data_IF_635223126975
#
_entry.id   IF_635223126975
#
_cell.length_a   1.000
_cell.length_b   1.000
_cell.length_c   1.000
_cell.angle_alpha   90.00
_cell.angle_beta   90.00
_cell.angle_gamma   90.00
#
_symmetry.space_group_name_H-M   'P 1'
#
loop_
_entity.id
_entity.type
_entity.pdbx_description
1 polymer ?
#
# COMPACT_ATOMS: atom_id res chain seq x y z
N UNK A 1 -13.62 -3.15 -6.92
CA UNK A 1 -13.21 -4.96 -6.71
C UNK A 1 -11.90 -5.14 -5.19
N UNK A 2 -13.14 -5.73 -4.12
CA UNK A 2 -12.39 -5.98 -2.70
C UNK A 2 -11.13 -6.83 -2.72
N UNK A 3 -10.19 -6.27 -3.59
CA UNK A 3 -8.54 -7.23 -3.88
C UNK A 3 -7.62 -6.30 -2.74
N UNK A 4 -7.35 -6.64 -1.64
CA UNK A 4 -6.07 -6.30 -0.79
C UNK A 4 -4.98 -5.70 -1.58
N UNK A 5 -4.00 -6.50 -2.71
CA UNK A 5 -3.44 -5.98 -3.50
C UNK A 5 -3.48 -5.52 -4.64
N UNK A 6 -4.53 -4.81 -4.95
CA UNK A 6 -4.95 -4.12 -6.38
C UNK A 6 -4.22 -2.99 -6.38
N UNK A 7 -3.60 -2.91 -7.61
CA UNK A 7 -2.19 -1.58 -7.72
C UNK A 7 -3.06 -1.31 -9.16
N UNK A 8 -3.43 0.33 -8.93
CA UNK A 8 -3.29 0.85 -10.27
C UNK A 8 -2.36 0.96 -11.17
N UNK A 9 -2.59 1.38 -12.94
CA UNK A 9 -1.48 2.02 -13.18
C UNK A 9 -1.01 3.13 -13.19
N UNK A 10 -1.75 4.13 -12.57
CA UNK A 10 -1.24 5.29 -11.69
C UNK A 10 -0.63 5.70 -10.27
N UNK A 11 -0.70 4.08 -9.99
CA UNK A 11 0.06 3.77 -8.19
C UNK A 11 -0.92 3.87 -7.00
N UNK A 12 -1.92 3.85 -7.19
CA UNK A 12 -3.08 3.96 -6.34
C UNK A 12 -2.90 2.30 -5.45
N UNK A 13 -2.65 1.97 -4.53
CA UNK A 13 -2.72 0.65 -3.82
C UNK A 13 -3.41 0.21 -3.23
N UNK A 14 -3.65 -1.03 -2.79
CA UNK A 14 -4.37 -1.89 -1.62
C UNK A 14 -5.89 -1.47 -2.25
N UNK A 15 -6.69 -1.88 -1.06
CA UNK A 15 -8.60 -1.86 -0.72
C UNK A 15 -8.98 -0.66 -1.09
N UNK A 16 -8.25 0.35 -0.17
CA UNK A 16 -8.49 1.51 -0.78
C UNK A 16 -7.97 2.50 -1.64
N UNK A 17 -6.60 1.77 -2.45
CA UNK A 17 -6.96 2.58 -3.41
C UNK A 17 -6.07 3.85 -3.00
N UNK A 18 -5.22 4.20 -1.69
CA UNK A 18 -4.21 4.84 -1.51
C UNK A 18 -3.34 5.38 -2.35
N UNK A 19 -3.07 6.53 -2.80
CA UNK A 19 -1.96 7.27 -3.93
C UNK A 19 -0.85 7.49 -2.50
N UNK A 20 0.09 7.27 -3.62
CA UNK A 20 1.71 7.23 -2.22
C UNK A 20 1.48 8.47 -1.09
N UNK A 21 1.43 9.79 -1.69
CA UNK A 21 1.43 10.92 -0.44
C UNK A 21 0.49 10.62 0.34
N UNK A 22 -0.82 10.34 -0.34
CA UNK A 22 -2.11 10.46 0.61
C UNK A 22 -2.03 9.50 1.70
N UNK A 23 -1.36 8.10 1.51
CA UNK A 23 -1.23 6.58 2.47
C UNK A 23 -0.45 7.78 3.63
N UNK A 24 0.47 8.10 3.16
CA UNK A 24 1.64 8.87 4.25
C UNK A 24 1.38 9.74 4.77
N UNK A 25 0.52 10.50 4.59
CA UNK A 25 0.08 11.84 5.21
C UNK A 25 -1.35 11.65 5.94
N UNK A 26 -1.43 10.02 6.11
CA UNK A 26 -2.52 9.37 7.09
C UNK A 26 -1.84 7.98 7.73
N UNK A 27 -0.52 8.38 7.87
CA UNK A 27 0.23 7.42 8.57
C UNK A 27 0.82 6.14 8.31
N UNK A 28 0.55 5.69 6.57
CA UNK A 28 0.69 4.30 6.51
C UNK A 28 2.23 4.24 6.12
N UNK A 29 2.95 3.11 6.62
CA UNK A 29 4.00 3.41 5.85
C UNK A 29 3.94 2.61 4.49
N UNK A 30 5.56 3.14 4.15
CA UNK A 30 5.90 2.52 2.70
C UNK A 30 7.27 2.67 2.88
N UNK A 31 7.66 1.18 2.85
CA UNK A 31 9.30 1.25 2.67
C UNK A 31 9.65 0.13 1.75
N UNK A 32 11.40 -0.02 1.56
CA UNK A 32 11.74 -1.36 0.81
C UNK A 32 11.20 -2.34 1.27
N UNK A 33 10.61 -2.52 2.53
CA UNK A 33 10.08 -4.50 3.24
C UNK A 33 8.50 -4.14 2.77
N UNK A 34 8.05 -3.13 3.48
CA UNK A 34 6.78 -3.06 3.65
C UNK A 34 5.72 -1.88 2.85
N UNK A 35 4.77 -2.27 2.48
CA UNK A 35 3.66 -0.88 1.97
C UNK A 35 2.50 -1.32 3.04
N UNK A 36 1.90 -0.10 3.76
CA UNK A 36 0.85 -0.56 4.58
C UNK A 36 -0.64 -0.19 3.91
N UNK A 37 -0.41 -0.11 2.45
CA UNK A 37 -1.58 0.41 1.63
C UNK A 37 -1.95 -1.11 1.59
N UNK A 38 -1.13 -2.00 1.25
CA UNK A 38 -1.79 -3.39 1.29
C UNK A 38 -2.29 -3.84 2.23
N UNK A 39 -2.41 -3.44 3.60
CA UNK A 39 -2.72 -4.00 4.43
C UNK A 39 -4.27 -3.48 4.77
N UNK A 40 -5.65 -4.26 4.88
CA UNK A 40 -6.77 -3.62 4.63
C UNK A 40 -7.19 -2.89 6.13
N UNK A 41 -6.72 -3.53 7.42
CA UNK A 41 -7.17 -3.04 8.95
C UNK A 41 -6.12 -1.57 8.90
N UNK A 42 -5.18 -1.61 8.69
CA UNK A 42 -4.56 -0.08 8.96
C UNK A 42 -5.04 0.75 7.87
N UNK A 43 -5.18 0.33 6.24
CA UNK A 43 -5.57 1.21 5.30
C UNK A 43 -6.77 1.94 5.28
N UNK A 44 -7.67 1.06 6.13
CA UNK A 44 -8.89 1.21 6.37
C UNK A 44 -9.38 2.06 7.26
N UNK A 45 -8.53 2.14 8.69
CA UNK A 45 -8.33 3.63 9.48
C UNK A 45 -7.89 4.73 9.11
N UNK A 46 -6.69 4.76 7.75
CA UNK A 46 -6.44 5.79 7.43
C UNK A 46 -7.33 6.21 6.52
N UNK A 47 -8.26 5.97 5.68
CA UNK A 47 -9.16 5.91 4.89
C UNK A 47 -10.55 6.87 5.62
N UNK A 48 -10.89 6.16 6.84
CA UNK A 48 -11.78 6.33 7.40
C UNK A 48 -11.17 7.74 8.59
N UNK A 49 -9.93 8.03 8.72
CA UNK A 49 -9.01 9.16 9.14
C UNK A 49 -9.67 10.81 7.76
N UNK A 50 -9.05 9.72 6.34
CA UNK A 50 -9.04 10.58 5.42
C UNK A 50 -10.20 11.43 5.07
N UNK A 51 -11.26 10.53 5.22
CA UNK A 51 -13.15 10.81 5.23
C UNK A 51 -13.68 11.72 5.78
N UNK A 52 -13.35 11.34 6.93
CA UNK A 52 -13.49 12.14 8.15
C UNK A 52 -12.97 13.97 7.69
N UNK A 53 -11.54 14.04 7.52
CA UNK A 53 -10.89 15.09 7.00
C UNK A 53 -11.86 15.33 5.82
N UNK A 54 -12.43 14.69 4.93
CA UNK A 54 -12.81 15.60 3.71
C UNK A 54 -14.12 16.21 3.94
N UNK A 55 -15.22 14.93 5.01
CA UNK A 55 -16.20 15.87 5.25
C UNK A 55 -16.28 17.04 6.09
N UNK A 56 -14.97 17.19 7.23
CA UNK A 56 -15.07 18.67 8.16
C UNK A 56 -14.67 19.48 6.97
N UNK A 57 -14.09 18.94 5.79
CA UNK A 57 -13.55 20.28 4.79
C UNK A 57 -15.19 20.95 3.91
N UNK A 58 -16.27 19.70 3.85
CA UNK A 58 -16.42 20.16 2.84
C UNK A 58 -18.38 19.96 3.20
N UNK A 59 -18.58 19.60 4.91
CA UNK A 59 -19.96 19.49 5.55
C UNK A 59 -20.74 18.88 4.77
N UNK A 60 -20.56 17.42 3.71
CA UNK A 60 -21.11 16.92 3.14
C UNK A 60 -20.98 15.57 2.38
N UNK A 61 -21.33 14.35 2.42
CA UNK A 61 -20.86 12.82 2.39
C UNK A 61 -20.88 13.13 0.68
N UNK A 62 -21.44 13.34 -0.21
CA UNK A 62 -21.21 13.18 -1.60
C UNK A 62 -20.64 13.90 -2.05
N UNK A 63 -19.73 14.96 -1.84
CA UNK A 63 -18.32 15.90 -1.74
C UNK A 63 -17.35 15.43 -1.16
N UNK A 64 -17.54 14.62 -0.31
CA UNK A 64 -16.36 14.14 0.49
C UNK A 64 -15.91 12.81 -0.58
N UNK A 65 -17.14 11.89 -0.55
CA UNK A 65 -17.03 11.25 -1.48
C UNK A 65 -16.21 11.14 -2.45
N UNK A 66 -16.45 12.28 -3.49
CA UNK A 66 -15.92 12.70 -4.95
C UNK A 66 -14.60 13.23 -4.53
N UNK A 67 -14.34 13.89 -3.26
CA UNK A 67 -13.04 14.76 -3.32
C UNK A 67 -11.91 13.30 -2.72
N UNK A 68 -12.42 11.86 -2.15
CA UNK A 68 -11.92 10.88 -2.08
C UNK A 68 -10.94 10.53 -3.16
N UNK A 69 -12.19 10.25 -4.37
CA UNK A 69 -11.88 9.78 -5.88
C UNK A 69 -10.57 11.02 -6.05
N UNK A 70 -11.19 12.16 -6.20
CA UNK A 70 -10.15 13.15 -7.29
C UNK A 70 -9.34 13.96 -6.38
N UNK A 71 -9.35 13.78 -5.06
CA UNK A 71 -8.60 14.78 -4.15
C UNK A 71 -9.91 16.60 -4.34
N UNK A 72 -9.39 16.67 -3.20
CA UNK A 72 -10.35 18.12 -2.94
C UNK A 72 -10.13 19.40 -3.73
N UNK A 73 -8.71 19.45 -4.47
CA UNK A 73 -8.67 20.55 -5.39
C UNK A 73 -9.51 20.62 -6.40
N UNK A 74 -10.27 19.38 -6.96
CA UNK A 74 -10.98 19.33 -7.90
C UNK A 74 -12.54 19.31 -7.91
N UNK A 75 -13.04 19.15 -6.07
CA UNK A 75 -13.93 19.55 -6.13
C UNK A 75 -14.19 21.27 -5.96
N UNK A 76 -13.43 21.83 -5.07
CA UNK A 76 -13.17 23.17 -4.77
C UNK A 76 -13.55 23.50 -6.22
N UNK A 77 -12.66 23.00 -7.18
CA UNK A 77 -12.91 24.07 -8.73
C UNK A 77 -13.98 23.83 -9.35
N UNK A 78 -14.72 22.50 -9.12
CA UNK A 78 -16.15 22.39 -9.63
C UNK A 78 -17.29 22.75 -8.98
N UNK A 79 -17.32 22.96 -7.30
CA UNK A 79 -18.12 24.37 -6.94
C UNK A 79 -17.88 25.68 -7.28
N UNK A 80 -16.19 26.40 -7.66
CA UNK A 80 -16.33 27.44 -8.45
C UNK A 80 -16.97 27.56 -9.62
N UNK A 81 -17.04 26.90 -10.29
CA UNK A 81 -16.99 26.69 -11.39
C UNK A 81 -18.27 26.66 -12.03
N UNK A 82 -19.46 26.19 -10.70
CA UNK A 82 -20.76 25.68 -11.28
C UNK A 82 -21.66 27.11 -10.53
N UNK A 83 -20.84 28.33 -9.86
CA UNK A 83 -20.96 28.98 -9.26
C UNK A 83 -21.40 29.38 -7.80
N UNK A 84 -20.50 28.54 -7.36
CA UNK A 84 -20.47 28.57 -5.54
C UNK A 84 -21.49 26.98 -4.83
N UNK A 85 -21.97 26.45 -5.98
CA UNK A 85 -23.15 25.04 -5.49
C UNK A 85 -22.31 24.41 -4.77
N UNK A 86 -22.73 24.03 -3.39
CA UNK A 86 -22.34 23.14 -2.61
C UNK A 86 -22.84 21.41 -2.54
N UNK A 87 -23.39 21.36 -3.55
CA UNK A 87 -24.27 20.29 -3.65
C UNK A 87 -23.48 19.38 -5.34
N UNK A 88 -23.37 17.78 -4.99
CA UNK A 88 -22.62 17.17 -6.01
C UNK A 88 -23.61 16.95 -6.90
N UNK A 89 -24.86 17.06 -7.15
CA UNK A 89 -25.56 16.92 -8.29
C UNK A 89 -25.40 18.12 -9.30
N UNK A 90 -25.00 19.43 -8.55
CA UNK A 90 -24.93 20.47 -9.19
C UNK A 90 -23.50 20.64 -9.58
N UNK A 91 -22.59 20.27 -8.99
CA UNK A 91 -21.17 20.26 -9.00
C UNK A 91 -20.73 19.12 -10.32
N UNK A 92 -21.22 18.06 -10.88
CA UNK A 92 -21.23 17.08 -11.41
C UNK A 92 -21.16 17.07 -12.79
N UNK A 93 -21.51 18.48 -13.25
CA UNK A 93 -20.75 18.70 -14.57
C UNK A 93 -19.69 19.43 -15.03
N UNK A 94 -18.68 19.45 -13.51
CA UNK A 94 -17.53 20.40 -13.39
C UNK A 94 -16.54 19.67 -13.06
N UNK A 95 -16.68 17.97 -12.71
CA UNK A 95 -15.96 17.16 -11.89
C UNK A 95 -15.42 16.36 -13.02
N UNK A 96 -14.14 15.87 -12.62
CA UNK A 96 -13.84 14.86 -13.73
C UNK A 96 -14.68 13.51 -14.16
N UNK A 97 -14.73 12.94 -15.14
CA UNK A 97 -15.53 12.33 -15.38
C UNK A 97 -15.52 11.02 -14.59
N UNK A 98 -14.39 10.38 -13.89
CA UNK A 98 -14.77 8.96 -13.48
C UNK A 98 -14.92 9.45 -11.86
N UNK A 99 -14.96 11.04 -11.69
CA UNK A 99 -15.77 11.29 -10.15
C UNK A 99 -17.29 11.72 -10.43
N UNK A 100 -17.14 11.62 -11.32
CA UNK A 100 -18.90 12.36 -12.04
C UNK A 100 -19.47 10.94 -11.84
N UNK A 101 -19.23 9.88 -11.84
CA UNK A 101 -19.92 8.53 -12.16
C UNK A 101 -18.85 7.61 -10.70
N UNK A 102 -18.68 8.42 -9.71
CA UNK A 102 -17.72 7.70 -8.67
C UNK A 102 -19.28 7.51 -7.48
N UNK A 103 -20.01 8.66 -7.33
CA UNK A 103 -21.06 8.44 -6.16
C UNK A 103 -22.00 7.37 -6.61
N UNK A 104 -22.62 8.07 -8.04
CA UNK A 104 -23.80 6.88 -8.42
C UNK A 104 -23.38 5.37 -8.33
N UNK A 105 -22.07 5.20 -8.76
CA UNK A 105 -21.45 3.47 -8.76
C UNK A 105 -21.74 3.21 -7.39
N UNK A 106 -21.44 3.84 -6.37
CA UNK A 106 -20.98 4.08 -4.85
C UNK A 106 -22.19 3.77 -4.35
N UNK A 107 -23.64 4.29 -4.54
CA UNK A 107 -25.16 4.32 -4.48
C UNK A 107 -25.14 2.98 -5.10
N UNK A 108 -25.58 2.93 -5.98
CA UNK A 108 -25.63 1.78 -7.03
C UNK A 108 -25.08 0.11 -5.85
N UNK A 109 -24.15 0.17 -5.91
CA UNK A 109 -22.92 -0.63 -4.87
C UNK A 109 -23.59 -1.02 -3.97
N UNK A 110 -23.83 0.19 -2.96
CA UNK A 110 -24.64 0.01 -1.48
C UNK A 110 -25.78 -0.27 -1.59
N UNK A 111 -26.97 0.12 -2.74
CA UNK A 111 -27.91 -0.69 -2.91
C UNK A 111 -27.77 -2.24 -3.19
N UNK A 112 -27.18 -2.37 -3.94
CA UNK A 112 -27.30 -3.70 -4.33
C UNK A 112 -26.65 -5.19 -2.93
N UNK A 113 -25.20 -4.12 -2.17
CA UNK A 113 -25.45 -5.25 -0.98
C UNK A 113 -26.76 -5.11 0.29
N UNK A 114 -27.48 -3.53 0.23
CA UNK A 114 -28.62 -3.54 1.34
C UNK A 114 -29.73 -4.70 0.47
N UNK A 115 -29.94 -4.78 -0.41
CA UNK A 115 -30.87 -5.42 -1.24
C UNK A 115 -30.71 -7.26 -1.78
N UNK A 116 -29.36 -7.61 -1.32
CA UNK A 116 -29.04 -8.61 -2.19
C UNK A 116 -29.64 -9.85 -2.02
N UNK A 117 -30.63 -10.16 -1.00
CA UNK A 117 -31.63 -11.13 -0.88
C UNK A 117 -32.56 -11.04 -2.22
N UNK A 118 -32.96 -9.86 -2.14
CA UNK A 118 -34.28 -9.70 -3.09
C UNK A 118 -33.83 -9.56 -4.78
N UNK A 119 -32.49 -9.30 -5.06
CA UNK A 119 -31.96 -9.63 -5.88
C UNK A 119 -31.08 -11.19 -5.94
N UNK A 120 -31.45 -11.93 -5.36
CA UNK A 120 -31.57 -13.11 -5.64
C UNK A 120 -29.76 -13.43 -5.09
N UNK A 121 -29.24 -13.18 -5.08
CA UNK A 121 -27.54 -13.41 -4.71
C UNK A 121 -27.45 -14.10 -3.34
N UNK A 122 -26.91 -14.98 -3.78
CA UNK A 122 -26.66 -15.86 -2.53
C UNK A 122 -25.21 -15.61 -2.02
N UNK A 123 -25.21 -15.65 -0.75
CA UNK A 123 -23.68 -15.80 0.12
C UNK A 123 -23.18 -16.73 0.03
N UNK A 124 -21.75 -16.73 -0.83
CA UNK A 124 -21.03 -18.40 -0.56
C UNK A 124 -19.98 -18.08 0.65
N UNK A 125 -20.69 -18.67 1.81
CA UNK A 125 -19.43 -19.02 2.81
C UNK A 125 -18.22 -19.34 2.50
N UNK A 126 -17.20 -18.16 3.23
CA UNK A 126 -15.85 -18.33 2.53
C UNK A 126 -15.11 -19.49 3.55
N UNK A 127 -14.25 -20.06 2.93
CA UNK A 127 -14.01 -21.10 3.92
C UNK A 127 -12.60 -20.85 5.07
N UNK A 128 -12.60 -19.31 4.70
CA UNK A 128 -11.58 -18.55 5.85
C UNK A 128 -12.02 -18.26 6.53
N UNK A 129 -12.18 -18.57 7.81
CA UNK A 129 -12.96 -17.31 8.69
C UNK A 129 -11.73 -16.57 9.22
N UNK A 130 -11.74 -15.38 8.54
CA UNK A 130 -10.94 -14.41 8.53
C UNK A 130 -10.97 -13.88 10.37
N UNK A 131 -11.93 -14.23 11.27
CA UNK A 131 -11.61 -13.75 12.46
C UNK A 131 -11.00 -14.68 13.67
N UNK A 132 -11.11 -15.93 13.28
CA UNK A 132 -9.84 -16.46 14.10
C UNK A 132 -8.47 -16.18 13.90
N UNK A 133 -7.62 -15.47 13.80
CA UNK A 133 -6.22 -14.93 13.59
C UNK A 133 -5.65 -14.06 14.98
N UNK A 134 -4.40 -14.49 15.12
CA UNK A 134 -3.80 -13.24 15.99
C UNK A 134 -2.68 -12.80 15.43
N UNK A 135 -1.81 -11.80 16.14
CA UNK A 135 -0.65 -11.68 15.79
C UNK A 135 0.16 -11.92 17.04
N UNK A 136 1.65 -12.48 15.91
CA UNK A 136 2.98 -12.65 16.80
C UNK A 136 4.11 -11.24 16.43
N UNK A 137 4.39 -10.68 17.26
CA UNK A 137 5.86 -9.75 17.45
C UNK A 137 7.00 -10.43 16.90
N UNK A 138 7.71 -10.21 15.97
CA UNK A 138 8.75 -10.61 15.57
C UNK A 138 10.08 -10.49 15.97
N UNK A 139 10.96 -11.13 16.22
CA UNK A 139 11.94 -10.93 17.01
C UNK A 139 13.38 -10.44 16.09
N UNK A 140 13.19 -11.13 15.01
CA UNK A 140 14.38 -11.79 14.83
C UNK A 140 13.87 -11.69 13.18
N UNK A 141 14.21 -11.20 12.05
CA UNK A 141 14.28 -11.52 10.43
C UNK A 141 13.55 -12.65 10.25
N UNK A 142 12.47 -12.49 9.27
CA UNK A 142 12.02 -14.03 9.13
C UNK A 142 11.48 -13.83 7.70
N UNK A 143 11.06 -15.40 6.65
CA UNK A 143 10.25 -14.71 5.90
C UNK A 143 9.28 -15.41 6.07
N UNK A 144 8.45 -15.63 5.23
CA UNK A 144 6.69 -16.06 5.44
C UNK A 144 7.18 -17.74 4.71
N UNK A 145 8.14 -18.11 3.97
CA UNK A 145 8.50 -19.50 3.50
C UNK A 145 8.84 -19.97 4.83
N UNK A 146 9.83 -19.82 5.44
CA UNK A 146 10.07 -20.65 7.10
C UNK A 146 9.18 -20.44 8.10
N UNK A 147 7.78 -19.45 8.52
CA UNK A 147 6.55 -19.46 8.76
C UNK A 147 5.58 -20.77 8.17
N UNK A 148 5.53 -20.70 6.91
CA UNK A 148 5.00 -21.74 5.68
C UNK A 148 5.09 -23.25 6.59
N UNK A 149 6.85 -23.75 6.44
CA UNK A 149 7.30 -24.72 6.81
C UNK A 149 7.32 -25.09 8.31
N UNK A 150 7.41 -24.52 9.39
CA UNK A 150 7.38 -24.49 10.62
C UNK A 150 6.08 -24.56 11.42
N UNK A 151 4.82 -24.06 10.61
CA UNK A 151 3.41 -24.29 11.13
C UNK A 151 2.34 -24.74 10.08
N UNK A 152 3.06 -25.46 9.17
CA UNK A 152 2.38 -26.32 7.88
C UNK A 152 1.19 -25.18 7.86
N UNK A 153 1.71 -24.10 7.26
CA UNK A 153 0.41 -22.85 7.09
C UNK A 153 1.12 -22.85 5.44
N UNK A 154 -0.53 -23.16 4.66
CA UNK A 154 -0.14 -22.51 3.53
C UNK A 154 0.47 -21.24 3.10
N UNK A 155 1.58 -21.03 2.28
CA UNK A 155 1.93 -19.56 1.68
C UNK A 155 1.15 -18.78 1.05
N UNK A 156 -0.19 -18.71 0.62
CA UNK A 156 -1.08 -18.15 -0.42
C UNK A 156 -1.88 -17.81 1.56
N UNK A 157 -1.78 -18.80 2.76
CA UNK A 157 -2.70 -18.04 3.81
C UNK A 157 -1.87 -17.19 4.41
N UNK A 158 -0.39 -17.15 4.43
CA UNK A 158 0.29 -16.13 5.11
C UNK A 158 0.17 -15.05 4.43
N UNK A 159 0.08 -14.85 2.98
CA UNK A 159 0.75 -13.51 2.09
C UNK A 159 -0.73 -12.96 2.14
N UNK A 160 -2.32 -13.91 2.54
CA UNK A 160 -3.23 -13.03 2.49
C UNK A 160 -3.40 -12.51 4.03
N UNK A 161 -2.69 -13.34 4.71
CA UNK A 161 -3.37 -12.51 6.40
C UNK A 161 -1.91 -11.05 6.41
N UNK A 162 -0.88 -11.33 5.73
CA UNK A 162 0.32 -10.69 5.95
C UNK A 162 0.63 -9.36 4.52
N UNK A 163 -0.52 -8.44 3.64
CA UNK A 163 -0.45 -8.54 2.40
C UNK A 163 0.89 -7.05 2.69
N UNK A 164 0.93 -6.80 3.37
CA UNK A 164 1.81 -5.53 3.59
C UNK A 164 3.52 -5.49 3.33
N UNK A 165 3.63 -7.22 3.43
CA UNK A 165 5.41 -7.46 3.28
C UNK A 165 5.83 -7.29 1.96
N UNK A 166 6.31 -6.58 1.29
CA UNK A 166 6.61 -7.18 -0.10
C UNK A 166 7.83 -7.89 -1.02
N UNK A 167 8.26 -8.57 0.22
CA UNK A 167 9.01 -9.85 -0.47
C UNK A 167 9.09 -10.90 -0.15
N UNK A 168 7.74 -11.14 0.67
CA UNK A 168 7.37 -12.27 2.17
C UNK A 168 8.04 -12.23 3.08
N UNK A 169 8.90 -11.09 3.51
CA UNK A 169 10.48 -10.71 4.60
C UNK A 169 9.48 -9.80 5.43
N UNK A 170 9.58 -10.08 7.09
CA UNK A 170 9.31 -9.86 7.64
C UNK A 170 10.43 -8.77 8.37
N UNK A 171 10.44 -7.71 7.99
CA UNK A 171 11.56 -6.56 8.56
C UNK A 171 11.93 -7.17 9.99
N UNK A 172 13.25 -6.59 10.20
CA UNK A 172 13.25 -5.85 11.97
C UNK A 172 14.10 -4.64 11.85
N UNK A 173 13.65 -3.73 13.18
CA UNK A 173 14.38 -2.42 13.27
C UNK A 173 14.62 -2.41 14.75
N UNK A 174 16.09 -1.60 15.02
CA UNK A 174 16.26 -1.03 16.44
C UNK A 174 14.83 -0.79 17.21
N UNK A 175 14.31 0.11 16.47
CA UNK A 175 13.36 0.76 17.12
C UNK A 175 11.88 0.92 16.84
N UNK A 176 11.77 -0.33 15.64
CA UNK A 176 10.23 -1.01 15.51
C UNK A 176 10.22 -1.99 15.43
N UNK A 177 9.17 -2.78 15.76
CA UNK A 177 8.59 -4.20 16.18
C UNK A 177 7.49 -4.04 14.92
N UNK A 178 7.60 -5.69 13.71
CA UNK A 178 6.30 -5.79 13.12
C UNK A 178 5.80 -7.01 13.47
N UNK A 179 4.84 -7.45 12.86
CA UNK A 179 3.70 -8.34 13.47
C UNK A 179 3.71 -9.45 12.06
N UNK A 180 3.87 -10.50 12.66
CA UNK A 180 3.20 -11.82 12.11
C UNK A 180 1.96 -11.95 12.14
N UNK A 181 0.58 -11.57 11.22
CA UNK A 181 -0.64 -12.85 11.29
C UNK A 181 -0.87 -13.90 11.03
N UNK A 182 -1.07 -14.94 12.10
CA UNK A 182 -1.61 -16.49 11.36
C UNK A 182 -2.76 -16.56 11.69
N UNK A 183 -3.58 -17.69 11.68
CA UNK A 183 -4.52 -18.09 12.21
C UNK A 183 -4.37 -18.41 13.45
N UNK A 184 -5.49 -18.25 14.27
CA UNK A 184 -5.24 -18.67 15.76
C UNK A 184 -4.61 -20.52 16.05
N UNK A 185 -5.31 -21.11 15.32
CA UNK A 185 -4.56 -22.44 15.66
C UNK A 185 -3.22 -23.01 15.66
N UNK A 186 -2.67 -22.13 14.93
CA UNK A 186 -0.89 -22.08 13.90
C UNK A 186 0.03 -21.20 15.26
N UNK A 187 -0.61 -20.45 15.94
CA UNK A 187 0.05 -19.61 16.75
C UNK A 187 1.14 -20.07 17.96
N UNK A 188 0.41 -21.51 18.70
CA UNK A 188 0.74 -22.72 19.01
C UNK A 188 2.07 -23.24 18.36
N UNK A 189 1.86 -23.34 17.18
CA UNK A 189 3.00 -24.07 16.04
C UNK A 189 4.33 -23.67 16.65
N UNK A 190 4.26 -21.77 15.87
CA UNK A 190 5.11 -21.01 15.89
C UNK A 190 5.71 -20.58 16.81
N UNK A 191 4.67 -19.98 17.87
CA UNK A 191 6.13 -20.48 19.50
C UNK A 191 6.48 -21.43 20.26
N UNK A 192 6.13 -22.53 20.07
CA UNK A 192 6.96 -23.70 19.94
C UNK A 192 8.23 -24.07 19.11
N UNK A 193 7.93 -23.50 17.90
CA UNK A 193 9.01 -23.74 16.81
C UNK A 193 9.79 -22.59 16.51
N UNK A 194 9.69 -21.10 17.64
CA UNK A 194 10.14 -19.66 17.08
C UNK A 194 11.73 -20.01 17.15
N UNK A 195 12.49 -20.67 18.05
CA UNK A 195 13.72 -20.62 17.77
C UNK A 195 14.80 -21.25 16.52
N UNK A 196 13.73 -22.35 16.37
CA UNK A 196 14.19 -22.94 14.85
C UNK A 196 13.45 -21.71 14.01
N UNK A 197 12.72 -21.87 13.89
CA UNK A 197 12.56 -20.37 13.27
C UNK A 197 13.85 -19.76 12.17
N UNK A 198 13.55 -18.70 13.62
CA UNK A 198 15.10 -17.87 13.37
C UNK A 198 16.30 -18.58 13.30
N UNK A 199 16.80 -19.22 13.59
CA UNK A 199 18.06 -20.23 13.06
C UNK A 199 17.98 -20.64 11.84
N UNK A 200 16.48 -20.81 11.31
CA UNK A 200 16.92 -21.36 10.04
C UNK A 200 16.95 -20.10 9.14
N UNK A 201 15.91 -19.12 9.63
CA UNK A 201 16.19 -17.72 8.61
C UNK A 201 17.63 -17.14 8.31
N UNK A 202 17.98 -17.17 9.74
CA UNK A 202 19.54 -16.94 9.79
C UNK A 202 20.58 -17.33 8.84
N UNK A 203 20.81 -18.91 8.90
CA UNK A 203 21.20 -19.63 8.03
C UNK A 203 21.32 -19.27 6.95
N UNK A 204 19.31 -19.26 6.37
CA UNK A 204 19.75 -19.37 4.93
C UNK A 204 20.01 -17.87 4.32
N UNK A 205 19.23 -16.47 5.30
CA UNK A 205 19.98 -15.35 4.82
C UNK A 205 21.35 -15.16 4.35
N UNK A 206 22.33 -15.75 5.74
CA UNK A 206 23.64 -15.40 5.47
C UNK A 206 24.18 -16.13 4.03
N UNK A 207 23.61 -17.59 3.62
CA UNK A 207 23.83 -18.19 2.73
C UNK A 207 23.37 -17.87 0.85
N UNK A 208 23.05 -16.78 1.25
CA UNK A 208 21.72 -16.03 0.10
C UNK A 208 23.22 -15.64 -0.96
N UNK A 209 23.57 -15.94 -1.96
CA UNK A 209 24.40 -15.49 -3.11
C UNK A 209 24.13 -13.73 -3.24
N UNK A 210 22.75 -13.52 -3.24
CA UNK A 210 22.74 -11.93 -3.36
C UNK A 210 21.97 -11.57 -1.91
N UNK A 211 22.98 -10.48 -1.66
CA UNK A 211 22.46 -9.83 -0.39
C UNK A 211 20.50 -9.41 -0.60
N UNK A 212 20.12 -9.42 0.78
CA UNK A 212 18.74 -8.59 0.93
C UNK A 212 19.03 -7.19 0.40
N UNK A 213 17.52 -6.32 -0.12
CA UNK A 213 18.04 -5.12 -0.32
C UNK A 213 18.31 -4.52 1.43
N UNK A 214 18.07 -3.19 1.50
CA UNK A 214 18.65 -2.76 2.57
C UNK A 214 17.32 -1.95 2.31
N UNK A 215 16.90 -1.99 3.94
CA UNK A 215 16.15 -1.11 4.33
C UNK A 215 16.37 0.51 4.09
N UNK A 216 14.98 0.79 3.93
CA UNK A 216 14.72 2.69 3.56
C UNK A 216 13.30 2.94 3.57
N UNK A 217 12.97 3.42 4.12
CA UNK A 217 11.52 4.23 4.47
C UNK A 217 11.50 5.00 2.93
N UNK A 218 10.46 5.14 2.60
CA UNK A 218 10.34 5.99 1.09
C UNK A 218 9.37 7.36 1.65
N UNK A 219 10.01 8.06 1.66
CA UNK A 219 9.68 10.02 2.07
C UNK A 219 8.46 10.41 1.03
N UNK A 220 9.47 10.49 -0.52
CA UNK A 220 8.52 10.96 -1.42
C UNK A 220 9.01 10.20 -2.46
N UNK A 221 7.60 10.29 -3.31
CA UNK A 221 7.47 9.93 -4.79
C UNK A 221 7.71 11.28 -5.78
N UNK A 222 8.67 11.16 -6.21
CA UNK A 222 9.27 12.45 -7.26
C UNK A 222 9.02 11.68 -8.67
N UNK A 223 7.73 12.68 -9.40
CA UNK A 223 7.82 12.14 -10.83
C UNK A 223 8.94 13.97 -11.31
N UNK A 224 10.37 13.09 -11.60
CA UNK A 224 11.05 14.46 -12.17
C UNK A 224 11.29 13.73 -14.25
N UNK A 225 10.69 15.51 -14.53
CA UNK A 225 10.63 15.15 -15.84
C UNK A 225 12.54 15.54 -16.28
N UNK A 226 12.67 14.67 -17.25
CA UNK A 226 13.92 15.03 -17.80
C UNK A 226 14.18 15.78 -18.70
N UNK A 227 15.49 16.35 -18.77
CA UNK A 227 15.38 17.80 -19.06
C UNK A 227 16.79 17.69 -19.97
N UNK A 228 17.20 18.31 -20.45
CA UNK A 228 18.36 18.44 -21.23
C UNK A 228 19.39 18.42 -20.70
N UNK A 229 20.82 17.81 -21.56
CA UNK A 229 21.76 17.17 -20.24
C UNK A 229 21.79 16.28 -19.22
N UNK A 230 20.53 15.77 -18.61
CA UNK A 230 20.47 14.59 -18.07
C UNK A 230 20.72 13.15 -18.54
N UNK A 231 21.30 12.46 -17.41
CA UNK A 231 21.47 10.90 -17.51
C UNK A 231 21.13 10.06 -16.39
N UNK A 232 21.39 8.80 -16.22
CA UNK A 232 20.71 8.13 -15.11
C UNK A 232 21.34 8.49 -14.03
N UNK A 233 22.85 8.72 -14.30
CA UNK A 233 23.88 9.25 -13.55
C UNK A 233 24.09 10.22 -12.52
N UNK A 234 23.83 11.25 -13.61
CA UNK A 234 23.36 12.55 -12.38
C UNK A 234 21.98 12.70 -11.82
N UNK A 235 20.59 12.18 -12.38
CA UNK A 235 19.82 12.44 -11.97
C UNK A 235 19.77 11.10 -10.37
N UNK A 236 20.43 10.01 -10.68
CA UNK A 236 20.67 9.34 -9.12
C UNK A 236 21.63 10.03 -8.43
N UNK A 237 22.62 10.16 -8.79
CA UNK A 237 23.63 11.78 -7.62
C UNK A 237 22.45 12.51 -6.87
N UNK A 238 21.76 13.42 -8.13
CA UNK A 238 20.56 14.34 -7.47
C UNK A 238 19.73 14.11 -6.40
N UNK A 239 19.53 12.89 -6.53
CA UNK A 239 18.02 12.45 -5.76
C UNK A 239 18.47 10.86 -4.72
N UNK A 240 19.82 10.98 -4.53
CA UNK A 240 20.64 9.54 -3.63
C UNK A 240 20.16 9.02 -3.83
N UNK A 241 19.86 8.18 -4.90
CA UNK A 241 19.54 6.80 -5.14
C UNK A 241 20.71 6.31 -6.70
N UNK A 242 20.24 5.09 -6.79
CA UNK A 242 21.27 3.98 -7.23
C UNK A 242 20.63 3.83 -8.75
N UNK A 243 21.36 3.97 -9.91
CA UNK A 243 21.02 3.78 -11.49
C UNK A 243 19.97 2.87 -11.63
N UNK A 244 20.52 1.48 -11.28
CA UNK A 244 19.70 0.43 -10.83
C UNK A 244 18.10 0.50 -10.45
N UNK A 245 18.03 1.39 -9.15
CA UNK A 245 16.65 1.91 -8.41
C UNK A 245 16.07 2.59 -9.65
N UNK A 246 16.87 3.42 -10.16
CA UNK A 246 15.78 4.45 -11.14
C UNK A 246 15.26 3.33 -12.19
N UNK A 247 16.20 1.93 -12.82
CA UNK A 247 15.81 1.86 -14.02
C UNK A 247 14.41 1.07 -13.44
N UNK A 248 14.66 0.33 -12.44
CA UNK A 248 13.53 -1.06 -11.99
C UNK A 248 12.38 0.23 -11.35
N UNK A 249 12.18 0.85 -11.25
CA UNK A 249 11.26 1.66 -10.82
C UNK A 249 10.17 2.29 -12.32
N UNK A 250 11.21 2.39 -12.92
CA UNK A 250 10.44 3.01 -14.36
C UNK A 250 10.47 1.65 -15.56
N UNK A 251 10.75 0.84 -15.57
CA UNK A 251 10.57 -0.48 -15.75
C UNK A 251 12.19 -0.40 -17.70
N UNK A 252 12.98 0.77 -17.38
CA UNK A 252 13.77 0.89 -18.02
C UNK A 252 14.89 0.01 -18.24
N UNK A 253 15.36 -0.73 -19.53
CA UNK A 253 16.35 -1.54 -19.87
C UNK A 253 17.21 -1.27 -20.32
N UNK A 254 17.00 -0.16 -21.00
CA UNK A 254 18.26 0.79 -21.14
C UNK A 254 18.92 1.89 -20.41
N UNK A 255 19.96 2.31 -20.12
CA UNK A 255 20.53 4.08 -19.48
C UNK A 255 19.95 4.80 -20.41
N UNK A 256 19.15 4.80 -21.59
CA UNK A 256 18.91 6.26 -22.60
C UNK A 256 17.96 6.79 -21.74
N UNK A 257 17.77 8.07 -21.92
CA UNK A 257 16.36 8.87 -21.71
C UNK A 257 16.09 9.71 -22.44
N UNK A 258 14.85 10.00 -22.79
CA UNK A 258 14.12 10.95 -23.77
C UNK A 258 14.04 12.35 -23.05
N UNK A 259 14.40 13.92 -23.71
CA UNK A 259 14.17 14.88 -23.27
C UNK A 259 12.26 14.98 -22.81
N UNK A 260 12.41 15.46 -22.02
CA UNK A 260 10.32 15.63 -21.22
C UNK A 260 9.77 14.15 -20.81
N UNK A 261 11.31 12.83 -20.76
CA UNK A 261 10.79 11.64 -20.43
C UNK A 261 9.88 12.09 -18.57
N UNK A 262 8.91 11.34 -18.04
CA UNK A 262 8.97 11.32 -16.95
C UNK A 262 9.31 10.45 -16.32
N UNK A 263 10.29 10.15 -14.92
CA UNK A 263 10.69 9.30 -13.81
C UNK A 263 9.92 9.29 -12.52
N UNK A 264 9.91 8.07 -12.59
CA UNK A 264 9.32 8.16 -10.72
C UNK A 264 10.23 7.82 -10.41
N UNK A 265 10.79 8.40 -9.13
CA UNK A 265 12.07 8.62 -8.14
C UNK A 265 11.09 8.26 -6.48
N UNK A 266 11.78 7.64 -5.65
CA UNK A 266 11.77 6.98 -4.95
C UNK A 266 13.17 8.18 -3.60
N UNK A 267 12.82 9.41 -3.06
CA UNK A 267 13.72 9.72 -2.65
C UNK A 267 13.96 9.49 -1.24
N UNK A 268 14.76 9.04 -0.44
CA UNK A 268 14.87 8.34 0.32
C UNK A 268 15.59 9.72 2.05
N UNK A 269 14.96 9.16 2.88
CA UNK A 269 15.45 9.90 4.55
C UNK A 269 16.74 9.42 4.86
N UNK A 270 17.72 9.93 4.87
CA UNK A 270 19.02 9.36 5.26
C UNK A 270 18.68 8.89 7.20
N UNK A 271 17.74 8.52 7.40
CA UNK A 271 17.60 8.25 8.93
C UNK A 271 18.15 6.92 8.80
N UNK A 272 19.68 6.22 9.11
CA UNK A 272 20.16 5.39 9.26
C UNK A 272 19.34 4.49 9.87
N UNK A 273 18.11 3.73 9.45
CA UNK A 273 17.68 2.14 9.85
C UNK A 273 19.05 1.15 9.61
N UNK A 274 19.75 0.52 10.83
CA UNK A 274 20.08 -0.34 10.47
C UNK A 274 19.53 -1.48 10.78
N UNK A 275 19.25 -2.81 9.77
CA UNK A 275 18.85 -3.99 10.07
C UNK A 275 19.78 -4.35 10.93
N UNK A 276 19.17 -4.95 11.88
CA UNK A 276 19.89 -6.11 12.50
C UNK A 276 20.10 -6.87 12.00
N UNK A 277 21.97 -6.76 12.04
CA UNK A 277 22.70 -8.06 11.02
C UNK A 277 22.30 -9.11 11.94
N UNK A 278 21.80 -9.94 11.43
CA UNK A 278 21.76 -11.45 12.08
C UNK A 278 23.17 -12.03 13.15
#
# INVERSE_FOLDING_TARGET
ALKPRAKSRVGATGLWQFMFATGKQYGLEVSSYVDERFDPLRSTNAAAKYLASLYKTFGDWDLALAAYNSGRGNVTKAIRRSGGYQNYWNIRPFLPSETAGYLPAFLATFYLFEYAEAHGFQVNKTQLPIHATDTIHVKQMISLDQVAEFTDTKMETLQHLNPSYKLDIIPVLDNKTYVLRLPLTKIGDFVQNEAQIYATAKAEFEAREKPLPQFFEIDSKIRYKVKSGDYLGKIARKFKVRVSQIKKWNGLRTNDLKIGQRLTIYSRNPTAYTLNNL
#
